data_IF_119127258192
#
_entry.id   IF_119127258192
#
_cell.length_a   1.000
_cell.length_b   1.000
_cell.length_c   1.000
_cell.angle_alpha   90.00
_cell.angle_beta   90.00
_cell.angle_gamma   90.00
#
_symmetry.space_group_name_H-M   'P 1'
#
loop_
_entity.id
_entity.type
_entity.pdbx_description
1 polymer ?
#
# COMPACT_ATOMS: atom_id res chain seq x y z
N UNK A 1 1.37 -14.19 -18.67
CA UNK A 1 1.46 -15.28 -17.69
C UNK A 1 0.75 -13.28 -16.91
N UNK A 2 -0.50 -13.44 -17.06
CA UNK A 2 -1.51 -12.54 -16.49
C UNK A 2 -1.73 -12.67 -14.89
N UNK A 3 -1.31 -11.58 -14.24
CA UNK A 3 -1.35 -11.89 -12.92
C UNK A 3 -2.36 -11.04 -12.03
N UNK A 4 -2.53 -9.77 -12.87
CA UNK A 4 -3.25 -8.88 -13.12
C UNK A 4 -4.94 -8.63 -12.38
N UNK A 5 -5.41 -9.71 -12.75
CA UNK A 5 -7.22 -9.79 -12.53
C UNK A 5 -7.26 -10.27 -10.89
N UNK A 6 -6.49 -10.00 -10.16
CA UNK A 6 -6.85 -10.73 -8.83
C UNK A 6 -6.54 -9.17 -7.85
N UNK A 7 -6.19 -7.89 -8.27
CA UNK A 7 -5.98 -6.97 -7.57
C UNK A 7 -7.57 -6.07 -7.01
N UNK A 8 -8.82 -6.39 -7.63
CA UNK A 8 -9.96 -5.63 -7.20
C UNK A 8 -10.41 -6.75 -6.19
N UNK A 9 -10.97 -6.44 -4.95
CA UNK A 9 -11.55 -6.68 -4.03
C UNK A 9 -13.18 -6.96 -4.55
N UNK A 10 -13.57 -6.09 -5.24
CA UNK A 10 -15.05 -6.04 -5.75
C UNK A 10 -15.17 -5.87 -7.43
N UNK A 11 -14.23 -6.73 -7.97
CA UNK A 11 -14.41 -6.59 -9.51
C UNK A 11 -15.97 -6.83 -10.36
N UNK A 12 -16.28 -7.61 -9.62
CA UNK A 12 -17.45 -7.92 -10.70
C UNK A 12 -18.71 -6.90 -10.25
N UNK A 13 -18.30 -5.65 -9.46
CA UNK A 13 -19.49 -4.75 -9.40
C UNK A 13 -18.95 -3.70 -10.51
N UNK A 14 -17.73 -3.85 -11.16
CA UNK A 14 -16.93 -2.75 -11.67
C UNK A 14 -17.58 -3.84 -13.31
N UNK A 15 -17.50 -4.69 -13.71
CA UNK A 15 -17.48 -5.45 -14.60
C UNK A 15 -19.22 -5.08 -15.48
N UNK A 16 -20.00 -5.34 -14.11
CA UNK A 16 -21.78 -4.80 -14.36
C UNK A 16 -21.48 -3.64 -14.87
N UNK A 17 -20.99 -2.68 -15.28
CA UNK A 17 -21.22 -1.13 -15.59
C UNK A 17 -22.29 -0.52 -15.01
N UNK A 18 -22.22 -0.66 -13.70
CA UNK A 18 -23.58 0.21 -12.61
C UNK A 18 -23.03 1.41 -12.03
N UNK A 19 -21.72 2.13 -12.94
CA UNK A 19 -21.82 3.28 -12.20
C UNK A 19 -21.34 4.13 -13.56
N UNK A 20 -22.18 5.23 -13.65
CA UNK A 20 -21.88 6.74 -14.78
C UNK A 20 -20.87 6.66 -15.06
N UNK A 21 -20.15 6.46 -14.10
CA UNK A 21 -18.11 7.15 -14.17
C UNK A 21 -17.57 6.39 -13.22
N UNK A 22 -16.34 6.27 -13.72
CA UNK A 22 -15.36 5.37 -12.71
C UNK A 22 -14.02 6.20 -12.71
N UNK A 23 -13.31 5.70 -11.63
CA UNK A 23 -12.20 6.78 -11.45
C UNK A 23 -11.39 5.65 -10.70
N UNK A 24 -9.80 5.52 -11.30
CA UNK A 24 -8.88 5.27 -10.51
C UNK A 24 -7.87 6.26 -10.69
N UNK A 25 -7.25 6.27 -8.74
CA UNK A 25 -6.63 6.62 -8.38
C UNK A 25 -5.11 5.66 -8.05
N UNK A 26 -4.49 5.41 -8.39
CA UNK A 26 -3.34 4.48 -8.41
C UNK A 26 -1.80 5.05 -8.40
N UNK A 27 -1.12 4.08 -7.73
CA UNK A 27 0.58 4.74 -7.85
C UNK A 27 1.63 3.59 -8.72
N UNK A 28 0.46 2.27 -8.89
CA UNK A 28 1.35 1.21 -9.44
C UNK A 28 1.43 1.41 -11.39
N UNK A 29 2.26 1.20 -11.96
CA UNK A 29 2.71 1.64 -13.04
C UNK A 29 2.03 -0.04 -13.94
N UNK A 30 0.58 -0.44 -13.52
CA UNK A 30 0.40 -1.35 -14.31
C UNK A 30 -0.73 -1.15 -15.83
N UNK A 31 -0.71 -2.39 -16.17
CA UNK A 31 -1.06 -2.18 -17.59
C UNK A 31 -3.18 -1.79 -16.90
N UNK A 32 -3.32 -0.84 -18.26
CA UNK A 32 -5.00 -0.69 -17.96
C UNK A 32 -5.68 -1.71 -18.03
N UNK A 33 -6.68 -2.02 -17.18
CA UNK A 33 -7.69 -3.24 -17.23
C UNK A 33 -8.86 -2.19 -16.76
N UNK A 34 -9.26 -0.80 -16.73
CA UNK A 34 -10.30 -0.80 -17.23
C UNK A 34 -10.71 -0.17 -18.61
N UNK A 35 -12.46 -0.53 -18.53
CA UNK A 35 -12.80 0.43 -20.25
C UNK A 35 -12.66 1.59 -20.39
N UNK A 36 -12.38 1.59 -21.91
CA UNK A 36 -12.01 3.27 -22.22
C UNK A 36 -12.84 4.35 -21.37
N UNK A 37 -13.94 4.47 -20.53
CA UNK A 37 -14.72 5.39 -20.07
C UNK A 37 -14.10 5.83 -18.73
N UNK A 38 -13.30 5.00 -18.18
CA UNK A 38 -13.10 4.91 -16.62
C UNK A 38 -11.85 6.21 -17.08
N UNK A 39 -11.91 7.07 -15.74
CA UNK A 39 -11.14 8.17 -15.63
C UNK A 39 -10.03 7.88 -15.10
N UNK A 40 -8.24 8.07 -15.07
CA UNK A 40 -7.49 7.66 -14.59
C UNK A 40 -6.21 8.85 -13.98
N UNK A 41 -5.91 8.73 -12.70
CA UNK A 41 -5.06 9.66 -12.23
C UNK A 41 -4.08 8.21 -11.75
N UNK A 42 -2.88 7.75 -12.68
CA UNK A 42 -2.11 6.81 -12.45
C UNK A 42 -0.36 6.82 -12.60
N UNK A 43 0.12 7.41 -11.50
CA UNK A 43 1.57 7.94 -10.98
C UNK A 43 2.51 7.51 -10.13
N UNK A 44 3.64 6.84 -10.71
CA UNK A 44 4.51 6.12 -10.08
C UNK A 44 5.21 7.08 -9.32
N UNK A 45 5.56 8.35 -9.18
CA UNK A 45 6.21 9.25 -8.47
C UNK A 45 5.36 9.19 -7.08
N UNK A 46 4.15 8.54 -6.42
CA UNK A 46 3.69 8.80 -5.44
C UNK A 46 4.33 7.33 -4.27
N UNK A 47 4.68 7.74 -3.49
CA UNK A 47 4.82 6.55 -2.52
C UNK A 47 3.56 5.54 -2.22
N UNK A 48 2.39 6.15 -2.20
CA UNK A 48 1.14 5.51 -2.26
C UNK A 48 -0.31 5.79 -2.56
N UNK A 49 -1.02 5.01 -2.63
CA UNK A 49 -2.31 6.04 -3.11
C UNK A 49 -2.98 6.45 -2.24
N UNK A 50 -2.83 6.19 -1.03
CA UNK A 50 -3.12 6.96 0.30
C UNK A 50 -2.57 8.33 -0.18
N UNK A 51 -1.46 8.83 -0.21
CA UNK A 51 -0.54 9.97 -0.48
C UNK A 51 -1.28 10.94 -1.12
N UNK A 52 -1.74 10.04 -2.61
CA UNK A 52 -2.24 10.97 -3.91
C UNK A 52 -3.97 11.62 -3.12
N UNK A 53 -4.41 10.61 -2.67
CA UNK A 53 -5.67 10.95 -1.61
C UNK A 53 -5.22 12.50 -0.26
N UNK A 54 -4.57 12.26 0.28
CA UNK A 54 -3.88 13.05 1.10
C UNK A 54 -3.83 14.40 0.59
N UNK A 55 -2.72 14.24 -1.02
CA UNK A 55 -2.72 15.03 -1.67
C UNK A 55 -4.23 16.14 -2.11
N UNK A 56 -5.28 15.44 -2.36
CA UNK A 56 -6.61 15.99 -2.99
C UNK A 56 -6.62 16.48 -1.68
N UNK A 57 -7.06 16.09 -0.37
CA UNK A 57 -7.29 16.53 0.50
C UNK A 57 -7.25 17.93 1.06
N UNK A 58 -5.36 17.96 0.99
CA UNK A 58 -5.00 19.16 1.32
C UNK A 58 -4.87 20.03 0.27
N UNK A 59 -5.60 19.99 -0.70
CA UNK A 59 -5.00 21.09 -1.91
C UNK A 59 -6.37 21.68 -2.00
N UNK A 60 -7.45 20.82 -1.34
CA UNK A 60 -9.09 21.33 -1.51
C UNK A 60 -9.03 21.55 0.15
N UNK A 61 -8.20 22.01 1.07
CA UNK A 61 -8.40 22.26 2.30
C UNK A 61 -9.71 21.44 2.91
N UNK A 62 -9.95 20.17 2.68
CA UNK A 62 -10.69 19.14 3.25
C UNK A 62 -10.37 19.19 4.61
N UNK A 63 -11.63 19.38 5.39
CA UNK A 63 -11.79 18.49 6.77
C UNK A 63 -10.56 16.93 7.07
N UNK A 64 -9.82 17.13 7.65
CA UNK A 64 -9.45 15.76 7.66
C UNK A 64 -9.41 15.32 8.87
N UNK A 65 -10.21 14.75 9.55
CA UNK A 65 -10.49 13.78 10.63
C UNK A 65 -9.33 13.17 11.33
N UNK A 66 -9.34 13.03 12.55
CA UNK A 66 -8.40 12.21 13.16
C UNK A 66 -8.36 10.61 12.68
N UNK A 67 -9.54 9.85 12.59
CA UNK A 67 -9.54 8.73 11.95
C UNK A 67 -9.15 8.98 10.49
N UNK A 68 -9.12 9.38 9.57
CA UNK A 68 -9.33 9.77 8.49
C UNK A 68 -7.60 9.69 8.25
N UNK A 69 -6.70 10.39 9.03
CA UNK A 69 -5.23 10.57 9.08
C UNK A 69 -4.70 9.24 9.24
N UNK A 70 -5.57 8.63 10.68
CA UNK A 70 -4.79 7.65 10.79
C UNK A 70 -4.93 6.15 9.24
N UNK A 71 -6.25 6.48 8.82
CA UNK A 71 -5.82 5.53 7.63
C UNK A 71 -4.82 6.14 6.20
N UNK A 72 -4.77 7.24 6.30
CA UNK A 72 -4.38 7.96 5.29
C UNK A 72 -2.64 7.18 5.51
N UNK A 73 -2.68 7.71 6.81
CA UNK A 73 -1.07 7.40 7.23
C UNK A 73 -0.92 6.09 7.53
N UNK A 74 -1.96 5.11 7.53
CA UNK A 74 -1.59 3.99 7.40
C UNK A 74 -0.87 3.24 5.94
N UNK A 75 -1.89 3.58 5.25
CA UNK A 75 -1.53 3.21 3.84
C UNK A 75 -0.30 3.87 3.12
N UNK A 76 -0.06 5.28 3.37
CA UNK A 76 1.22 5.83 3.01
C UNK A 76 2.74 4.87 3.64
N UNK A 77 2.61 5.21 4.91
CA UNK A 77 3.64 4.16 5.59
C UNK A 77 3.90 2.49 5.36
N UNK A 78 2.91 2.00 4.96
CA UNK A 78 3.21 0.58 4.82
C UNK A 78 3.66 0.51 3.33
N UNK A 79 3.33 1.20 2.02
CA UNK A 79 3.42 1.29 0.89
C UNK A 79 4.85 1.69 0.62
N UNK A 80 4.88 2.54 1.52
CA UNK A 80 6.61 3.38 1.84
C UNK A 80 7.60 2.50 2.40
N UNK A 81 7.14 1.50 3.04
CA UNK A 81 8.39 0.72 4.24
C UNK A 81 8.81 1.71 4.99
N UNK A 82 7.75 2.09 6.05
CA UNK A 82 8.27 3.47 6.86
C UNK A 82 9.22 4.35 6.16
N UNK A 83 8.68 4.59 5.27
CA UNK A 83 9.85 6.23 4.45
C UNK A 83 11.13 5.82 3.91
N UNK A 84 11.27 4.31 3.85
CA UNK A 84 12.53 3.89 3.74
C UNK A 84 12.81 3.90 2.33
N UNK A 85 11.65 3.51 1.20
CA UNK A 85 11.58 3.20 -0.10
C UNK A 85 11.75 4.30 -1.24
N UNK A 86 12.62 4.18 -1.94
CA UNK A 86 13.10 5.17 -2.70
C UNK A 86 11.95 6.40 -3.64
N UNK A 87 11.10 5.78 -3.70
CA UNK A 87 9.27 6.54 -4.60
C UNK A 87 9.42 7.94 -2.82
N UNK A 88 9.48 7.57 -2.18
CA UNK A 88 9.51 8.95 -0.83
C UNK A 88 10.38 10.09 -1.39
N UNK A 89 9.23 11.09 -1.38
CA UNK A 89 9.47 13.01 -1.71
C UNK A 89 9.54 13.11 -0.51
N UNK A 90 9.89 14.54 -1.00
CA UNK A 90 9.78 15.86 0.18
C UNK A 90 8.23 15.91 0.44
N UNK A 91 7.43 16.12 -1.09
CA UNK A 91 5.85 15.58 -1.09
C UNK A 91 5.21 15.06 -0.05
N UNK A 92 5.62 12.98 0.10
CA UNK A 92 5.08 12.36 0.59
C UNK A 92 5.42 12.82 2.31
N UNK A 93 7.06 13.48 3.08
CA UNK A 93 6.94 13.95 3.85
C UNK A 93 5.85 15.26 4.81
N UNK A 94 5.87 15.97 3.55
CA UNK A 94 5.15 16.81 3.71
C UNK A 94 3.62 17.10 4.18
N UNK A 95 3.04 16.36 3.09
CA UNK A 95 1.78 15.18 3.34
C UNK A 95 1.46 14.53 4.80
N UNK A 96 2.30 14.14 5.10
CA UNK A 96 2.42 13.02 6.46
C UNK A 96 2.29 14.10 7.56
N UNK A 97 3.30 14.89 7.34
CA UNK A 97 2.68 16.15 8.29
C UNK A 97 1.34 16.80 8.73
N UNK A 98 0.93 16.92 8.10
CA UNK A 98 -0.13 17.24 7.69
C UNK A 98 -1.17 16.57 8.11
N UNK A 99 -0.95 15.28 8.23
CA UNK A 99 -1.73 14.05 8.63
C UNK A 99 -1.58 14.20 10.74
N UNK A 100 -0.55 14.31 10.83
CA UNK A 100 -0.09 15.07 12.32
C UNK A 100 -0.83 16.07 12.65
N UNK A 101 -1.11 17.40 11.97
CA UNK A 101 -1.76 18.63 12.29
C UNK A 101 -3.28 18.44 12.65
N UNK A 102 -3.74 17.00 11.58
CA UNK A 102 -4.67 16.60 11.79
C UNK A 102 -5.53 15.63 12.76
N UNK A 103 -4.26 15.44 13.99
CA UNK A 103 -4.38 14.40 14.64
C UNK A 103 -4.05 12.75 14.95
N UNK A 104 -3.20 12.53 14.07
CA UNK A 104 -2.63 11.23 13.43
C UNK A 104 -1.80 10.69 14.85
N UNK A 105 -2.22 9.43 15.21
CA UNK A 105 -1.86 9.10 16.69
C UNK A 105 -0.76 7.65 15.64
N UNK A 106 0.25 8.37 14.99
CA UNK A 106 1.59 7.26 14.56
C UNK A 106 2.26 6.44 15.36
N UNK A 107 2.34 6.67 16.76
CA UNK A 107 2.45 5.72 17.62
C UNK A 107 1.81 4.08 18.09
N UNK A 108 0.08 4.51 17.85
CA UNK A 108 -0.75 3.37 17.72
C UNK A 108 -0.67 2.61 16.88
N UNK A 109 -0.26 3.49 15.28
CA UNK A 109 -0.28 2.47 14.11
C UNK A 109 1.14 1.79 14.27
N UNK A 110 1.90 2.28 14.29
CA UNK A 110 3.47 1.66 14.26
C UNK A 110 3.77 0.52 15.52
N UNK A 111 2.88 0.66 16.81
CA UNK A 111 3.37 -0.79 17.67
C UNK A 111 2.03 -1.21 16.98
N UNK A 112 1.17 -1.37 16.61
CA UNK A 112 0.06 -2.61 16.11
C UNK A 112 0.90 -3.08 14.95
N UNK A 113 1.04 -2.37 14.11
CA UNK A 113 2.11 -3.13 13.12
C UNK A 113 3.04 -3.70 13.05
N UNK A 114 3.59 -3.77 14.51
CA UNK A 114 5.03 -4.49 14.72
C UNK A 114 4.77 -5.76 15.94
N UNK A 115 3.02 -5.74 15.90
CA UNK A 115 2.68 -7.02 16.36
C UNK A 115 3.12 -8.55 15.48
N UNK A 116 3.95 -9.22 16.38
CA UNK A 116 3.60 -10.74 15.61
C UNK A 116 3.61 -11.53 16.64
N UNK A 117 2.82 -13.18 16.18
CA UNK A 117 2.48 -13.70 16.76
C UNK A 117 3.92 -14.37 17.50
N UNK A 118 3.94 -15.87 18.61
CA UNK A 118 4.86 -16.65 18.88
C UNK A 118 5.01 -17.36 17.71
N UNK A 119 4.23 -18.00 17.14
CA UNK A 119 3.59 -18.82 15.67
C UNK A 119 4.38 -18.08 14.73
N UNK A 120 4.25 -16.82 14.09
CA UNK A 120 5.00 -16.30 13.37
C UNK A 120 6.54 -16.11 13.34
N UNK A 121 7.07 -16.08 14.92
CA UNK A 121 8.32 -15.81 14.99
C UNK A 121 8.76 -17.13 15.21
N UNK A 122 8.35 -18.09 15.49
CA UNK A 122 8.92 -19.52 15.45
C UNK A 122 8.32 -20.32 13.78
N UNK A 123 8.04 -19.79 13.00
CA UNK A 123 8.11 -20.03 11.46
C UNK A 123 8.67 -19.03 10.90
N UNK A 124 9.39 -17.94 11.21
CA UNK A 124 10.36 -16.99 10.81
C UNK A 124 11.58 -18.33 11.09
N UNK A 125 11.39 -18.50 12.20
CA UNK A 125 12.72 -19.10 12.54
C UNK A 125 13.54 -20.35 11.52
N UNK A 126 11.94 -21.31 11.49
CA UNK A 126 12.34 -22.58 10.79
C UNK A 126 12.34 -21.70 9.26
N UNK A 127 11.95 -20.96 8.42
CA UNK A 127 12.20 -20.50 7.16
C UNK A 127 13.22 -20.16 6.80
N UNK A 128 14.35 -19.18 7.91
CA UNK A 128 15.53 -18.64 8.17
C UNK A 128 16.28 -20.09 8.09
N UNK A 129 16.33 -21.25 8.81
CA UNK A 129 16.67 -22.53 8.66
C UNK A 129 17.26 -23.01 7.59
N UNK A 130 16.32 -22.60 6.85
CA UNK A 130 16.11 -23.51 5.68
C UNK A 130 16.65 -22.68 4.17
N UNK A 131 17.15 -21.61 4.67
CA UNK A 131 18.09 -20.68 3.62
C UNK A 131 19.26 -21.06 3.00
N UNK A 132 19.52 -21.29 1.82
CA UNK A 132 20.61 -21.87 1.15
C UNK A 132 21.24 -20.56 0.59
N UNK A 133 22.53 -20.39 0.24
CA UNK A 133 23.52 -19.65 -0.94
C UNK A 133 23.97 -20.28 -1.87
N UNK A 134 23.97 -18.99 -2.87
CA UNK A 134 24.80 -19.52 -4.45
C UNK A 134 24.88 -18.43 -4.85
N UNK A 135 26.21 -18.33 -5.32
CA UNK A 135 26.81 -17.17 -6.11
C UNK A 135 26.06 -15.79 -5.53
N UNK A 136 26.58 -15.55 -4.62
CA UNK A 136 26.36 -14.30 -4.05
C UNK A 136 24.69 -13.94 -3.57
N UNK A 137 23.74 -14.98 -3.91
CA UNK A 137 22.04 -14.96 -3.84
C UNK A 137 21.85 -16.05 -2.83
N UNK A 138 21.29 -15.61 -1.87
CA UNK A 138 20.28 -16.31 -0.79
C UNK A 138 18.83 -16.34 -1.00
N UNK A 139 18.75 -17.69 -0.94
CA UNK A 139 16.99 -18.36 -1.32
C UNK A 139 16.57 -19.54 -0.37
N UNK A 140 15.03 -19.13 -0.49
CA UNK A 140 14.41 -20.25 0.43
C UNK A 140 13.65 -20.69 -0.53
N UNK A 141 13.43 -22.69 -0.36
CA UNK A 141 12.85 -23.24 -1.50
C UNK A 141 11.78 -23.84 -0.48
N UNK A 142 10.50 -23.88 -0.60
CA UNK A 142 9.32 -24.15 0.40
C UNK A 142 8.55 -24.70 -0.63
N UNK A 143 7.65 -25.87 -0.20
CA UNK A 143 6.64 -26.69 -1.03
C UNK A 143 5.37 -27.25 -0.44
N UNK A 144 4.13 -27.26 -1.03
CA UNK A 144 3.03 -26.74 -0.29
C UNK A 144 2.80 -28.24 0.42
N UNK A 145 3.52 -29.12 0.51
CA UNK A 145 3.39 -30.74 1.38
C UNK A 145 4.14 -30.45 2.74
N UNK A 146 5.00 -29.72 2.73
CA UNK A 146 6.58 -29.83 3.75
C UNK A 146 6.08 -27.98 4.24
N UNK A 147 5.72 -27.52 3.63
CA UNK A 147 5.25 -25.72 4.50
C UNK A 147 3.56 -26.05 4.90
#
# INVERSE_FOLDING_TARGET
MQIIKKEFEKREVLDKNLFAQVIRIDHHPNDDDLGEKAIRWVDSSYSAADEMITEIAVVNEWKITPQAANYLYLGINTDSGRFLFNNVRSRTLYLASKLYEAGLEADYIHTNLSKTSLEDIKFNSWLLSTLKTRDGVAYIQNNLKDT
#
